data_IF_081264823642
#
_entry.id   IF_081264823642
#
_cell.length_a   1.000
_cell.length_b   1.000
_cell.length_c   1.000
_cell.angle_alpha   90.00
_cell.angle_beta   90.00
_cell.angle_gamma   90.00
#
_symmetry.space_group_name_H-M   'P 1'
#
loop_
_entity.id
_entity.type
_entity.pdbx_description
1 polymer ?
#
# COMPACT_ATOMS: atom_id res chain seq x y z
N UNK A 1 81.33 -9.22 -53.87
CA UNK A 1 79.98 -8.77 -54.41
C UNK A 1 79.30 -9.32 -54.87
N UNK A 2 77.90 -8.38 -54.48
CA UNK A 2 75.87 -8.50 -55.09
C UNK A 2 75.34 -9.45 -53.64
N UNK A 3 74.96 -8.48 -53.17
CA UNK A 3 74.08 -9.25 -52.31
C UNK A 3 72.10 -9.38 -53.43
N UNK A 4 72.33 -10.59 -53.04
CA UNK A 4 70.46 -11.43 -52.75
C UNK A 4 69.26 -11.25 -52.20
N UNK A 5 68.52 -10.46 -51.59
CA UNK A 5 67.64 -10.71 -50.45
C UNK A 5 66.62 -11.56 -51.43
N UNK A 6 66.53 -12.67 -50.40
CA UNK A 6 65.43 -13.54 -50.82
C UNK A 6 64.20 -13.62 -50.16
N UNK A 7 63.00 -12.96 -50.22
CA UNK A 7 61.84 -12.89 -49.86
C UNK A 7 60.91 -13.97 -50.02
N UNK A 8 60.98 -14.69 -48.47
CA UNK A 8 60.36 -15.55 -48.52
C UNK A 8 59.13 -15.33 -47.97
N UNK A 9 57.77 -15.69 -48.49
CA UNK A 9 56.42 -15.62 -48.23
C UNK A 9 56.03 -16.09 -47.17
N UNK A 10 55.91 -16.39 -46.28
CA UNK A 10 55.25 -17.39 -44.91
C UNK A 10 54.04 -16.82 -45.04
N UNK A 11 52.99 -17.61 -45.84
CA UNK A 11 51.20 -17.89 -45.41
C UNK A 11 51.54 -18.54 -44.31
N UNK A 12 50.74 -17.66 -43.22
CA UNK A 12 50.19 -18.00 -41.58
C UNK A 12 49.02 -18.61 -42.16
N UNK A 13 48.41 -19.54 -42.15
CA UNK A 13 47.42 -20.44 -41.62
C UNK A 13 46.91 -19.73 -40.54
N UNK A 14 45.89 -18.56 -40.14
CA UNK A 14 45.30 -18.52 -39.08
C UNK A 14 44.23 -19.12 -38.67
N UNK A 15 43.92 -20.59 -38.61
CA UNK A 15 42.90 -21.38 -37.80
C UNK A 15 42.29 -20.04 -36.37
N UNK A 16 41.89 -19.32 -36.83
CA UNK A 16 40.31 -18.31 -36.34
C UNK A 16 39.58 -19.26 -35.35
N UNK A 17 39.65 -19.51 -33.98
CA UNK A 17 39.07 -20.36 -33.11
C UNK A 17 37.19 -19.63 -33.21
N UNK A 18 36.48 -20.26 -34.03
CA UNK A 18 35.17 -19.78 -34.51
C UNK A 18 34.85 -19.91 -32.66
N UNK A 19 34.34 -19.36 -31.66
CA UNK A 19 33.85 -19.36 -30.27
C UNK A 19 32.76 -18.84 -31.06
N UNK A 20 31.67 -20.10 -31.20
CA UNK A 20 30.30 -20.09 -31.63
C UNK A 20 29.50 -19.56 -29.68
N UNK A 21 29.61 -18.34 -29.54
CA UNK A 21 28.93 -17.68 -29.17
C UNK A 21 27.40 -17.90 -29.18
N UNK A 22 27.53 -19.14 -27.89
CA UNK A 22 25.79 -19.86 -28.09
C UNK A 22 24.85 -18.27 -27.07
N UNK A 23 23.99 -17.77 -27.59
CA UNK A 23 23.21 -16.44 -27.04
C UNK A 23 23.19 -17.22 -25.72
N UNK A 24 23.27 -16.36 -24.37
CA UNK A 24 22.65 -16.93 -23.78
C UNK A 24 20.93 -17.24 -23.45
N UNK A 25 20.37 -18.16 -23.02
CA UNK A 25 18.92 -18.00 -22.81
C UNK A 25 18.57 -16.79 -22.48
N UNK A 26 17.43 -16.75 -23.06
CA UNK A 26 16.92 -15.23 -22.14
C UNK A 26 16.59 -15.54 -20.79
N UNK A 27 17.18 -14.43 -20.19
CA UNK A 27 16.71 -14.36 -18.63
C UNK A 27 15.08 -14.61 -18.60
N UNK A 28 14.87 -15.48 -17.54
CA UNK A 28 13.20 -15.44 -17.12
C UNK A 28 12.93 -14.09 -17.01
N UNK A 29 11.53 -13.53 -17.24
CA UNK A 29 11.06 -12.27 -16.87
C UNK A 29 10.61 -12.36 -15.72
N UNK A 30 11.22 -11.30 -15.15
CA UNK A 30 10.77 -11.53 -13.38
C UNK A 30 9.60 -11.52 -13.21
N UNK A 31 9.20 -12.14 -12.13
CA UNK A 31 8.34 -11.94 -11.75
C UNK A 31 7.42 -10.93 -11.04
N UNK A 32 6.39 -10.43 -11.68
CA UNK A 32 6.18 -9.03 -11.15
C UNK A 32 5.82 -9.27 -9.72
N UNK A 33 5.95 -8.33 -8.90
CA UNK A 33 6.33 -8.48 -7.23
C UNK A 33 4.77 -8.27 -6.73
N UNK A 34 4.50 -9.50 -6.05
CA UNK A 34 3.54 -9.75 -5.38
C UNK A 34 2.78 -8.50 -4.74
N UNK A 35 1.58 -8.21 -5.26
CA UNK A 35 0.49 -7.10 -4.71
C UNK A 35 0.88 -7.19 -3.11
N UNK A 36 1.16 -6.25 -2.64
CA UNK A 36 0.89 -5.92 -0.71
C UNK A 36 -0.43 -6.43 -0.60
N UNK A 37 -0.77 -6.84 0.56
CA UNK A 37 -1.74 -7.29 0.89
C UNK A 37 -2.38 -6.15 2.63
N UNK A 38 -3.64 -5.26 1.99
CA UNK A 38 -3.76 -4.38 3.48
C UNK A 38 -4.91 -5.81 4.79
N UNK A 39 -4.03 -5.43 5.70
CA UNK A 39 -4.25 -6.22 6.44
C UNK A 39 -5.01 -5.55 8.19
N UNK A 40 -5.75 -5.96 8.89
CA UNK A 40 -6.02 -5.16 10.42
C UNK A 40 -5.11 -5.32 11.05
N UNK A 41 -5.13 -4.23 12.07
CA UNK A 41 -3.99 -4.53 13.21
C UNK A 41 -4.51 -5.23 13.82
N UNK A 42 -3.51 -6.64 14.44
CA UNK A 42 -3.96 -7.23 15.55
C UNK A 42 -2.95 -6.58 16.51
N UNK A 43 -3.78 -6.60 18.37
CA UNK A 43 -2.96 -6.43 19.30
C UNK A 43 -1.76 -7.03 19.44
N UNK A 44 -0.70 -6.75 19.91
CA UNK A 44 0.98 -7.23 20.33
C UNK A 44 0.59 -6.97 21.56
N UNK A 45 0.93 -8.04 22.64
CA UNK A 45 1.45 -7.61 23.77
C UNK A 45 2.55 -8.59 24.05
N UNK A 46 3.37 -9.25 23.00
CA UNK A 46 4.60 -9.68 22.84
C UNK A 46 4.67 -11.11 23.65
N UNK A 47 4.02 -11.77 23.77
CA UNK A 47 3.19 -13.22 24.51
C UNK A 47 3.87 -14.45 23.54
N UNK A 48 4.68 -15.10 24.20
CA UNK A 48 5.36 -16.25 23.72
C UNK A 48 4.39 -17.38 22.52
N UNK A 49 3.42 -17.27 22.52
CA UNK A 49 2.28 -17.53 21.18
C UNK A 49 2.23 -16.27 20.23
N UNK A 50 2.58 -15.47 19.89
CA UNK A 50 1.91 -14.71 18.77
C UNK A 50 3.41 -14.23 18.07
N UNK A 51 3.07 -14.06 16.66
CA UNK A 51 4.14 -13.99 15.57
C UNK A 51 5.34 -13.01 16.26
N UNK A 52 6.15 -12.79 16.05
CA UNK A 52 6.99 -12.35 16.10
C UNK A 52 7.44 -10.89 14.79
N UNK A 53 6.76 -9.99 15.48
CA UNK A 53 6.38 -8.70 14.20
C UNK A 53 7.61 -7.58 14.62
N UNK A 54 8.74 -8.01 15.63
CA UNK A 54 9.18 -6.83 15.72
C UNK A 54 11.03 -6.87 15.28
N UNK A 55 12.15 -5.95 15.43
CA UNK A 55 13.01 -6.28 14.72
C UNK A 55 13.81 -4.99 15.86
N UNK A 56 14.78 -5.18 16.63
CA UNK A 56 15.95 -4.29 16.81
C UNK A 56 16.64 -3.74 16.01
N UNK A 57 16.59 -2.38 15.75
CA UNK A 57 17.67 -1.81 15.30
C UNK A 57 19.16 -1.58 15.45
N UNK A 58 20.30 -0.78 14.84
CA UNK A 58 21.48 -1.12 15.24
C UNK A 58 21.62 0.04 16.51
N UNK A 59 22.32 -0.73 17.51
CA UNK A 59 22.34 -0.35 18.55
C UNK A 59 24.07 0.01 18.96
N UNK A 60 24.34 1.29 19.55
CA UNK A 60 26.01 1.49 19.88
C UNK A 60 25.64 0.27 21.23
N UNK A 61 24.81 0.60 22.25
CA UNK A 61 25.23 -0.68 23.36
C UNK A 61 23.64 -1.15 23.96
N UNK A 62 22.63 -0.70 23.38
CA UNK A 62 21.45 -1.13 24.02
C UNK A 62 20.99 -2.67 23.92
N UNK A 63 20.15 -3.21 24.28
CA UNK A 63 18.95 -4.27 24.04
C UNK A 63 18.15 -4.05 24.10
N UNK A 64 17.26 -4.98 23.24
CA UNK A 64 15.63 -4.93 22.98
C UNK A 64 15.47 -6.59 23.46
N UNK A 65 14.78 -6.78 24.54
CA UNK A 65 14.42 -7.95 24.72
C UNK A 65 13.26 -7.70 25.56
N UNK A 66 12.68 -9.55 25.88
CA UNK A 66 10.97 -9.83 25.94
C UNK A 66 11.31 -9.99 27.33
N UNK A 67 10.40 -9.31 28.56
CA UNK A 67 11.06 -9.50 29.78
C UNK A 67 9.82 -10.45 30.36
N UNK A 68 9.48 -10.37 31.79
CA UNK A 68 8.17 -10.76 32.52
C UNK A 68 8.08 -9.28 33.22
N UNK A 69 6.22 -9.50 32.59
CA UNK A 69 5.98 -7.98 33.06
C UNK A 69 4.85 -8.54 33.89
N UNK A 70 4.17 -7.21 34.68
CA UNK A 70 3.32 -7.10 35.71
C UNK A 70 1.90 -7.68 35.39
N UNK A 71 1.73 -6.37 34.02
CA UNK A 71 0.25 -6.64 33.84
C UNK A 71 0.13 -7.36 32.77
N UNK A 72 0.62 -8.72 32.56
CA UNK A 72 0.62 -10.00 31.48
C UNK A 72 2.00 -11.12 31.82
N UNK A 73 1.73 -11.95 31.05
CA UNK A 73 3.77 -12.86 31.26
C UNK A 73 4.93 -12.38 30.71
N UNK A 74 4.53 -11.60 29.49
CA UNK A 74 5.58 -11.35 28.76
C UNK A 74 5.53 -9.18 28.41
N UNK A 75 6.39 -8.48 28.36
CA UNK A 75 6.33 -7.02 27.77
C UNK A 75 7.70 -6.88 26.92
N UNK A 76 7.98 -5.88 25.92
CA UNK A 76 9.22 -5.57 25.75
C UNK A 76 9.44 -4.45 26.22
N UNK A 77 11.01 -4.64 26.82
CA UNK A 77 12.12 -3.77 26.83
C UNK A 77 13.07 -3.46 25.97
N UNK A 78 13.41 -1.83 25.70
CA UNK A 78 14.41 -1.73 25.14
C UNK A 78 15.18 -0.76 26.41
N UNK A 79 16.52 -1.20 26.50
CA UNK A 79 17.25 -0.88 27.31
C UNK A 79 18.51 0.16 26.32
N UNK A 80 18.59 0.77 26.85
CA UNK A 80 20.04 2.00 26.82
C UNK A 80 20.93 2.26 27.19
N UNK A 81 21.86 1.06 27.36
CA UNK A 81 23.04 0.92 28.27
C UNK A 81 23.99 2.40 28.49
N UNK A 82 23.96 2.57 27.46
CA UNK A 82 25.00 3.85 27.07
C UNK A 82 24.26 5.00 26.12
N UNK A 83 24.51 6.24 25.96
CA UNK A 83 23.52 6.94 24.86
C UNK A 83 24.84 7.18 23.72
N UNK A 84 23.50 7.14 22.45
CA UNK A 84 24.45 7.03 21.52
C UNK A 84 24.29 8.81 21.06
N UNK A 85 26.02 8.58 20.46
CA UNK A 85 26.26 10.03 20.14
C UNK A 85 25.56 10.34 18.49
N UNK A 86 25.74 9.36 17.86
CA UNK A 86 25.09 9.24 16.40
C UNK A 86 23.67 8.78 16.23
N UNK A 87 22.77 9.52 15.74
CA UNK A 87 21.10 9.06 15.22
C UNK A 87 21.04 7.74 14.62
N UNK A 88 22.33 7.73 13.66
CA UNK A 88 21.92 6.47 13.18
C UNK A 88 22.35 5.16 14.10
N UNK A 89 22.55 5.00 15.16
CA UNK A 89 23.13 3.93 16.32
C UNK A 89 22.38 3.85 17.20
N UNK A 90 21.16 4.60 16.80
CA UNK A 90 19.79 4.49 18.37
C UNK A 90 19.64 3.23 18.92
N UNK A 91 19.38 3.06 19.57
CA UNK A 91 18.37 1.86 19.99
C UNK A 91 17.05 1.82 19.98
N UNK A 92 16.44 0.79 19.21
CA UNK A 92 15.21 1.44 18.93
C UNK A 92 14.93 -0.30 18.60
N UNK A 93 12.91 -0.28 18.71
CA UNK A 93 12.35 -1.52 18.38
C UNK A 93 11.38 -0.83 16.91
N UNK A 94 11.53 -1.67 16.22
CA UNK A 94 10.38 -1.12 15.01
C UNK A 94 9.41 -2.60 15.07
N UNK A 95 7.81 -2.25 15.00
CA UNK A 95 7.20 -3.07 14.61
C UNK A 95 6.68 -2.94 13.07
N UNK A 96 6.69 -4.20 12.54
CA UNK A 96 6.34 -4.18 11.27
C UNK A 96 5.46 -5.46 10.89
N UNK A 97 4.23 -5.28 9.83
CA UNK A 97 3.54 -6.11 9.48
C UNK A 97 3.87 -6.86 8.92
N UNK A 98 3.16 -8.36 9.04
CA UNK A 98 4.05 -9.52 8.16
C UNK A 98 4.22 -9.61 7.26
N UNK A 99 5.21 -10.24 6.64
CA UNK A 99 6.17 -10.31 5.23
C UNK A 99 5.03 -10.14 3.99
N UNK A 100 5.01 -8.92 3.03
CA UNK A 100 3.69 -9.22 2.03
C UNK A 100 2.72 -8.14 2.35
N UNK A 101 2.50 -7.57 3.33
CA UNK A 101 1.33 -6.71 3.94
C UNK A 101 1.94 -5.73 4.86
N UNK A 102 0.80 -4.55 4.61
CA UNK A 102 0.29 -3.15 5.36
C UNK A 102 -0.56 -3.34 6.45
N UNK A 103 -0.50 -2.57 7.49
CA UNK A 103 -1.68 -1.95 8.38
C UNK A 103 -2.51 -0.87 8.15
N UNK A 104 -3.97 -1.36 7.90
CA UNK A 104 -4.81 -0.61 7.55
C UNK A 104 -5.71 0.11 8.32
N UNK A 105 -5.30 1.14 9.13
CA UNK A 105 -6.56 1.58 10.00
C UNK A 105 -6.88 2.74 9.82
N UNK A 106 -8.38 3.49 10.14
CA UNK A 106 -8.46 4.75 9.86
C UNK A 106 -7.94 6.01 10.06
N UNK A 107 -7.75 7.09 9.97
CA UNK A 107 -7.32 8.50 11.13
C UNK A 107 -8.12 8.63 12.25
N UNK A 108 -9.72 7.61 11.73
CA UNK A 108 -9.83 8.20 13.00
C UNK A 108 -9.64 7.27 14.65
N UNK A 109 -9.20 5.90 13.93
CA UNK A 109 -8.27 5.34 14.91
C UNK A 109 -7.33 5.59 16.08
N UNK A 110 -7.47 5.23 16.76
CA UNK A 110 -6.50 5.18 17.66
C UNK A 110 -5.32 4.62 17.89
N UNK A 111 -3.82 4.44 17.83
CA UNK A 111 -3.38 3.37 18.34
C UNK A 111 -2.69 4.03 19.39
N UNK A 112 -2.49 2.40 20.15
CA UNK A 112 -2.54 3.24 21.95
C UNK A 112 -1.59 1.88 22.28
N UNK A 113 -0.45 2.49 22.91
CA UNK A 113 0.24 1.50 23.54
C UNK A 113 0.58 1.69 25.01
N UNK A 114 1.14 0.64 26.04
CA UNK A 114 0.69 0.97 27.47
C UNK A 114 2.59 0.93 27.65
N UNK A 115 3.29 2.27 28.29
CA UNK A 115 4.62 2.17 28.52
C UNK A 115 4.56 2.69 29.69
N UNK A 116 5.93 1.54 30.33
CA UNK A 116 6.03 1.85 31.64
C UNK A 116 7.73 2.64 31.88
N UNK A 117 8.26 3.26 32.82
CA UNK A 117 9.22 3.85 33.29
C UNK A 117 9.78 3.63 34.19
N UNK A 118 10.82 2.68 34.48
CA UNK A 118 10.68 2.01 35.63
C UNK A 118 11.80 2.92 36.71
N UNK A 119 12.46 4.42 35.87
CA UNK A 119 13.70 5.26 36.20
C UNK A 119 12.74 5.80 37.41
N UNK A 120 13.73 6.80 38.40
CA UNK A 120 13.48 7.89 39.21
C UNK A 120 13.12 9.35 38.74
N UNK A 121 13.37 9.40 37.04
CA UNK A 121 13.26 10.62 36.37
C UNK A 121 12.61 10.31 35.37
N UNK A 122 11.87 11.23 34.78
CA UNK A 122 11.09 11.43 33.42
C UNK A 122 11.49 11.13 32.52
N UNK A 123 11.04 10.62 31.19
CA UNK A 123 11.63 9.80 30.01
C UNK A 123 11.18 10.62 28.89
N UNK A 124 11.34 10.72 28.00
CA UNK A 124 10.84 10.83 26.53
C UNK A 124 10.97 9.90 25.89
N UNK A 125 9.82 9.16 25.40
CA UNK A 125 9.96 8.06 24.01
C UNK A 125 9.45 8.84 22.95
N UNK A 126 9.97 8.69 21.73
CA UNK A 126 9.40 8.67 20.04
C UNK A 126 9.43 8.03 19.61
N UNK A 127 8.11 7.94 18.77
CA UNK A 127 7.81 7.13 18.06
C UNK A 127 7.55 7.47 16.60
N UNK A 128 8.14 7.08 15.28
CA UNK A 128 8.52 7.35 14.42
C UNK A 128 7.39 6.50 13.32
N UNK A 129 6.44 6.58 12.64
CA UNK A 129 5.71 5.85 12.20
C UNK A 129 5.31 5.63 10.75
N UNK A 130 6.00 5.15 9.68
CA UNK A 130 5.97 5.00 8.01
C UNK A 130 4.74 4.58 7.57
N UNK A 131 4.55 5.14 6.31
CA UNK A 131 3.86 4.46 5.47
C UNK A 131 4.65 4.16 4.29
N UNK A 132 3.20 3.36 3.47
CA UNK A 132 3.82 2.70 2.29
C UNK A 132 4.25 3.96 0.67
N UNK A 133 3.57 4.95 1.30
CA UNK A 133 4.34 6.14 0.55
C UNK A 133 5.42 6.96 0.37
N UNK A 134 6.23 6.49 1.96
CA UNK A 134 6.99 7.22 2.03
C UNK A 134 6.91 8.18 2.64
N UNK A 135 6.06 8.68 4.00
CA UNK A 135 5.71 9.59 4.73
C UNK A 135 6.48 9.08 5.72
N UNK A 136 6.61 9.95 6.69
CA UNK A 136 7.16 9.47 8.28
C UNK A 136 6.74 10.61 9.76
N UNK A 137 6.12 10.20 10.73
CA UNK A 137 5.63 10.77 11.33
C UNK A 137 5.86 10.69 12.80
N UNK A 138 6.58 11.80 13.41
CA UNK A 138 7.05 11.91 15.02
C UNK A 138 5.96 12.10 15.92
N UNK A 139 6.16 11.46 17.15
CA UNK A 139 4.91 11.48 17.93
C UNK A 139 6.00 11.27 19.05
N UNK A 140 6.36 12.08 19.96
CA UNK A 140 6.78 12.34 21.19
C UNK A 140 5.82 12.20 22.69
N UNK A 141 6.00 11.67 23.60
CA UNK A 141 5.44 11.21 24.57
C UNK A 141 6.52 11.78 26.14
N UNK A 142 6.29 11.56 26.86
CA UNK A 142 6.89 12.28 28.31
C UNK A 142 6.18 10.91 29.11
N UNK A 143 6.90 10.57 29.53
CA UNK A 143 6.08 9.32 31.07
C UNK A 143 7.56 9.86 31.95
N UNK A 144 6.68 10.20 33.26
CA UNK A 144 7.33 9.83 34.57
C UNK A 144 7.36 9.07 34.82
N UNK A 145 8.59 9.58 36.22
CA UNK A 145 9.06 9.10 36.72
C UNK A 145 8.03 7.86 37.50
N UNK A 146 8.95 5.95 37.57
CA UNK A 146 8.11 5.46 38.11
C UNK A 146 6.70 5.42 37.75
N UNK A 147 6.20 5.68 36.55
CA UNK A 147 4.83 5.26 36.04
C UNK A 147 4.58 4.64 34.93
N UNK A 148 3.41 4.09 34.97
CA UNK A 148 2.63 3.12 33.36
C UNK A 148 1.94 4.49 32.96
N UNK A 149 1.99 4.73 31.51
CA UNK A 149 1.14 6.13 30.70
C UNK A 149 0.97 4.91 29.94
N UNK A 150 -0.39 4.51 29.36
CA UNK A 150 -0.91 4.94 28.50
C UNK A 150 -0.65 5.86 27.32
N UNK A 151 0.10 5.63 26.52
CA UNK A 151 -0.32 6.63 25.18
C UNK A 151 -0.89 6.23 23.95
N UNK A 152 -1.39 7.48 23.12
CA UNK A 152 -1.89 7.30 21.97
C UNK A 152 -1.80 8.20 21.01
N UNK A 153 -1.68 7.40 19.80
CA UNK A 153 -1.39 8.20 18.25
C UNK A 153 -3.08 8.65 17.99
N UNK A 154 -3.36 9.67 17.83
CA UNK A 154 -5.10 10.01 17.72
C UNK A 154 -4.77 10.82 15.93
N UNK A 155 -6.39 11.04 15.68
CA UNK A 155 -5.79 12.01 14.59
C UNK A 155 -5.03 13.52 14.43
N UNK A 156 -4.71 13.88 15.36
CA UNK A 156 -4.02 15.15 15.11
C UNK A 156 -2.88 14.58 15.02
N UNK A 157 -2.33 13.28 15.66
CA UNK A 157 -1.14 12.95 15.99
C UNK A 157 -1.00 11.92 14.29
N UNK A 158 -1.66 12.02 13.57
CA UNK A 158 -1.66 11.30 12.06
C UNK A 158 -1.39 12.50 11.14
N UNK A 159 -1.87 13.29 11.13
CA UNK A 159 -1.39 14.60 10.31
C UNK A 159 -2.47 14.03 8.87
N UNK A 160 -2.33 15.30 8.27
CA UNK A 160 -2.35 15.43 6.84
C UNK A 160 -1.04 14.40 6.33
N UNK A 161 -1.69 13.31 4.92
CA UNK A 161 -0.72 12.47 4.24
C UNK A 161 0.27 13.53 3.49
N UNK A 162 1.07 13.54 3.71
CA UNK A 162 2.50 14.21 2.63
C UNK A 162 2.53 15.40 3.69
N UNK A 163 1.92 15.96 3.81
CA UNK A 163 1.69 17.61 4.59
C UNK A 163 2.99 17.70 6.29
N UNK A 164 3.60 18.45 5.95
CA UNK A 164 4.90 18.28 6.88
C UNK A 164 3.95 19.48 8.18
N UNK A 165 3.79 18.99 9.17
CA UNK A 165 3.57 19.89 10.60
C UNK A 165 4.31 19.48 11.43
N UNK A 166 4.22 20.61 12.78
CA UNK A 166 4.80 20.32 13.99
C UNK A 166 4.52 21.33 14.67
N UNK A 167 3.91 20.60 15.96
CA UNK A 167 3.50 20.79 17.16
C UNK A 167 4.05 20.47 18.47
N UNK A 168 5.64 20.98 19.20
CA UNK A 168 6.08 20.24 20.02
C UNK A 168 5.70 20.19 21.26
N UNK A 169 4.45 20.94 21.79
CA UNK A 169 3.77 21.01 22.85
C UNK A 169 2.14 20.05 22.60
N UNK A 170 2.14 19.85 21.80
CA UNK A 170 1.30 18.42 21.33
C UNK A 170 1.67 17.33 20.97
N UNK A 171 3.25 17.61 20.81
CA UNK A 171 3.96 15.70 20.99
C UNK A 171 4.03 15.27 19.17
N UNK A 172 4.13 16.42 18.86
CA UNK A 172 4.52 15.34 16.62
C UNK A 172 5.09 16.26 15.88
N UNK A 173 5.91 15.67 15.06
CA UNK A 173 6.66 17.18 13.73
C UNK A 173 6.82 15.69 12.86
N UNK A 174 7.63 16.43 11.64
CA UNK A 174 7.28 15.83 10.21
C UNK A 174 6.21 15.80 9.07
N UNK A 175 5.98 14.96 8.11
CA UNK A 175 5.11 14.67 7.43
C UNK A 175 4.04 13.97 7.76
N UNK A 176 2.74 14.54 7.72
CA UNK A 176 1.66 13.31 8.00
C UNK A 176 1.73 11.54 7.53
N UNK A 177 1.15 10.93 8.00
CA UNK A 177 0.99 9.82 7.47
C UNK A 177 -0.13 9.60 6.90
N UNK A 178 -0.66 8.22 5.85
CA UNK A 178 -2.25 7.72 5.50
C UNK A 178 -1.67 6.40 6.44
N UNK A 179 -2.84 6.43 7.53
CA UNK A 179 -3.01 5.00 8.39
C UNK A 179 -3.67 4.31 7.56
N UNK A 180 -3.79 4.43 6.36
CA UNK A 180 -4.67 3.04 5.46
C UNK A 180 -3.35 1.99 5.05
N UNK A 181 -2.28 2.74 5.54
CA UNK A 181 -1.13 1.88 4.47
C UNK A 181 0.25 1.82 5.99
N UNK A 182 -0.18 1.70 7.04
CA UNK A 182 1.07 1.94 7.60
C UNK A 182 2.44 0.51 7.29
N UNK A 183 3.39 0.49 7.31
CA UNK A 183 4.27 -0.23 7.24
C UNK A 183 5.36 -0.59 8.30
N UNK A 184 5.77 0.74 9.23
CA UNK A 184 6.80 0.78 9.98
C UNK A 184 5.79 1.16 11.34
N UNK A 185 6.07 1.02 12.68
CA UNK A 185 6.39 1.41 14.40
C UNK A 185 7.17 1.57 14.71
N UNK A 186 8.28 2.56 14.91
CA UNK A 186 9.28 2.37 15.36
C UNK A 186 9.64 3.44 17.01
N UNK A 187 9.87 2.84 17.52
CA UNK A 187 10.11 3.38 19.19
C UNK A 187 11.47 3.64 19.67
N UNK A 188 11.95 4.55 20.36
CA UNK A 188 13.43 4.45 20.49
C UNK A 188 13.23 6.15 21.41
N UNK A 189 14.35 6.43 22.19
CA UNK A 189 15.02 7.15 22.67
C UNK A 189 15.88 8.66 21.91
N UNK A 190 15.02 9.97 22.25
CA UNK A 190 16.27 11.02 21.43
C UNK A 190 17.42 10.65 21.91
N UNK A 191 18.29 9.72 21.57
CA UNK A 191 19.64 9.55 22.96
C UNK A 191 20.83 10.36 22.65
N UNK A 192 20.90 11.30 21.58
CA UNK A 192 22.30 12.44 21.28
C UNK A 192 21.83 13.76 21.72
N UNK A 193 20.36 13.70 22.05
CA UNK A 193 19.95 14.74 22.92
C UNK A 193 19.67 14.90 24.31
N UNK A 194 20.85 16.17 24.81
CA UNK A 194 21.28 16.19 25.92
C UNK A 194 20.04 16.03 27.16
N UNK A 195 19.28 17.45 26.27
CA UNK A 195 17.63 17.65 27.26
C UNK A 195 17.41 16.50 27.55
N UNK A 196 16.99 15.33 26.83
CA UNK A 196 16.00 14.03 27.01
C UNK A 196 16.68 12.96 28.11
N UNK A 197 18.01 13.29 27.96
CA UNK A 197 18.54 12.49 29.24
C UNK A 197 19.49 12.85 30.05
N UNK A 198 19.05 14.52 30.67
CA UNK A 198 19.99 15.23 30.82
C UNK A 198 20.35 14.34 32.38
N UNK A 199 21.52 14.56 32.83
CA UNK A 199 22.36 13.34 34.12
C UNK A 199 22.26 12.09 34.22
N UNK A 200 21.54 11.83 32.74
CA UNK A 200 21.70 10.28 32.78
C UNK A 200 22.89 9.36 31.48
N UNK A 201 23.50 8.78 31.95
CA UNK A 201 24.08 7.96 31.03
C UNK A 201 23.09 6.66 30.56
N UNK A 202 22.67 5.96 31.08
CA UNK A 202 21.68 5.12 30.68
C UNK A 202 20.15 5.14 31.03
N UNK A 203 19.24 4.40 30.05
CA UNK A 203 17.68 4.74 30.39
C UNK A 203 16.87 3.30 29.74
N UNK A 204 15.65 3.06 30.18
CA UNK A 204 15.09 1.98 29.21
C UNK A 204 13.16 2.57 29.74
N UNK A 205 12.77 1.60 28.74
CA UNK A 205 11.21 1.98 28.86
C UNK A 205 10.31 0.29 28.75
N UNK A 206 9.52 -0.01 28.84
CA UNK A 206 9.06 -1.53 28.90
C UNK A 206 7.76 -1.04 28.13
N UNK A 207 7.34 -1.32 26.59
CA UNK A 207 6.58 -1.25 26.29
C UNK A 207 5.01 -2.47 26.15
N UNK A 208 4.18 -2.58 26.38
CA UNK A 208 3.22 -3.57 25.96
C UNK A 208 1.48 -2.70 25.82
N UNK A 209 0.93 -3.54 25.10
CA UNK A 209 -0.21 -3.93 24.96
C UNK A 209 -0.76 -2.92 23.73
N UNK A 210 0.10 -3.33 22.75
CA UNK A 210 0.10 -2.58 21.18
C UNK A 210 -1.23 -2.53 20.89
N UNK A 211 -1.98 -1.59 21.25
CA UNK A 211 -3.50 -1.90 20.23
C UNK A 211 -3.88 -1.00 19.84
N UNK A 212 -5.48 -1.37 18.58
CA UNK A 212 -5.93 -0.05 17.90
C UNK A 212 -7.03 -0.02 18.26
N UNK A 213 -7.61 0.63 18.72
CA UNK A 213 -8.87 1.21 19.40
C UNK A 213 -9.50 1.86 18.06
N UNK A 214 -11.01 1.40 17.72
CA UNK A 214 -11.44 1.54 16.54
C UNK A 214 -12.10 3.17 17.06
N UNK A 215 -11.51 3.91 16.07
CA UNK A 215 -12.36 5.50 15.72
C UNK A 215 -13.79 5.57 15.17
N UNK A 216 -14.41 6.37 16.10
CA UNK A 216 -15.92 6.09 15.19
C UNK A 216 -16.21 7.21 14.41
N UNK A 217 -15.61 6.68 12.71
CA UNK A 217 -15.51 7.36 11.46
C UNK A 217 -16.89 7.86 11.95
N UNK A 218 -16.92 9.31 11.80
CA UNK A 218 -18.52 10.87 12.21
C UNK A 218 -18.89 10.13 10.88
N UNK A 219 -20.43 9.52 11.20
CA UNK A 219 -21.72 8.43 10.38
C UNK A 219 -21.79 10.18 9.43
N UNK A 220 -22.39 9.77 8.36
CA UNK A 220 -23.16 10.81 7.59
C UNK A 220 -22.27 12.17 6.75
N UNK A 221 -21.00 11.83 7.08
CA UNK A 221 -20.02 13.18 6.38
C UNK A 221 -19.91 12.36 5.01
N UNK A 222 -20.79 12.86 3.97
CA UNK A 222 -20.41 12.12 2.32
C UNK A 222 -19.30 12.77 1.45
N UNK A 223 -18.77 12.24 1.09
CA UNK A 223 -18.04 12.53 0.05
C UNK A 223 -18.30 12.43 -1.51
N UNK A 224 -17.17 13.19 -2.00
CA UNK A 224 -17.92 13.53 -3.55
C UNK A 224 -17.28 12.10 -4.06
N UNK A 225 -17.93 11.39 -5.02
CA UNK A 225 -17.26 10.91 -5.81
C UNK A 225 -17.58 11.59 -7.73
N UNK A 226 -16.28 12.12 -8.28
CA UNK A 226 -16.11 12.81 -9.12
C UNK A 226 -15.92 12.06 -10.37
N UNK A 227 -15.98 12.55 -11.96
CA UNK A 227 -15.61 11.78 -13.42
C UNK A 227 -16.82 11.00 -13.46
N UNK A 228 -17.85 11.06 -12.75
CA UNK A 228 -19.11 10.72 -13.77
C UNK A 228 -20.01 11.29 -14.44
N UNK A 229 -20.54 11.17 -15.39
CA UNK A 229 -21.81 11.73 -16.25
C UNK A 229 -22.83 10.84 -15.58
N UNK A 230 -24.01 12.39 -15.44
CA UNK A 230 -25.44 12.01 -15.30
C UNK A 230 -26.11 10.95 -16.46
N UNK A 231 -26.67 10.03 -15.76
CA UNK A 231 -27.80 9.96 -17.19
C UNK A 231 -28.64 10.94 -17.38
N UNK A 232 -28.49 10.83 -19.22
CA UNK A 232 -29.93 11.74 -20.04
C UNK A 232 -30.74 12.21 -19.54
N UNK A 233 -31.78 11.14 -18.61
CA UNK A 233 -32.97 11.72 -18.52
C UNK A 233 -32.99 12.01 -16.54
N UNK A 234 -31.56 11.98 -16.35
CA UNK A 234 -31.84 12.40 -14.75
C UNK A 234 -32.26 11.53 -13.59
N UNK A 235 -32.49 10.16 -14.44
CA UNK A 235 -32.69 9.13 -13.60
C UNK A 235 -32.18 7.90 -13.81
N UNK A 236 -31.65 7.43 -14.65
CA UNK A 236 -30.60 6.72 -15.18
C UNK A 236 -29.43 6.80 -14.43
N UNK A 237 -28.44 5.38 -14.02
CA UNK A 237 -27.29 5.58 -13.76
C UNK A 237 -26.53 6.10 -13.71
N UNK A 238 -25.47 6.68 -12.81
CA UNK A 238 -24.55 7.99 -13.51
C UNK A 238 -23.48 6.70 -13.96
N UNK A 239 -22.25 7.26 -15.30
CA UNK A 239 -21.86 6.46 -15.58
C UNK A 239 -20.27 7.10 -16.06
N UNK A 240 -19.47 6.19 -15.95
CA UNK A 240 -17.78 6.66 -16.38
C UNK A 240 -17.46 6.07 -17.69
N UNK A 241 -16.86 6.70 -19.01
CA UNK A 241 -16.42 6.33 -20.48
C UNK A 241 -15.23 5.44 -19.58
N UNK A 242 -14.90 4.45 -19.97
CA UNK A 242 -12.98 4.25 -19.33
C UNK A 242 -12.42 4.61 -20.31
N UNK A 243 -11.40 5.01 -20.39
CA UNK A 243 -10.51 5.89 -21.00
C UNK A 243 -10.08 4.54 -22.24
N UNK A 244 -10.41 4.75 -23.58
CA UNK A 244 -9.89 3.32 -24.54
C UNK A 244 -9.01 3.46 -24.61
N UNK A 245 -7.57 3.72 -24.47
CA UNK A 245 -6.21 3.62 -24.14
C UNK A 245 -5.67 2.90 -23.02
N UNK A 246 -6.21 2.62 -22.21
CA UNK A 246 -6.13 1.39 -21.16
C UNK A 246 -6.48 -0.05 -21.58
N UNK A 247 -7.28 -0.43 -22.60
CA UNK A 247 -7.42 -1.62 -22.75
C UNK A 247 -7.94 -2.31 -24.23
N UNK A 248 -7.32 -1.08 -25.20
CA UNK A 248 -7.50 -1.68 -26.82
C UNK A 248 -6.31 -1.81 -26.84
N UNK A 249 -5.17 -1.86 -26.36
CA UNK A 249 -3.80 -2.16 -26.93
C UNK A 249 -3.63 -4.09 -26.19
N UNK A 250 -4.35 -3.99 -25.62
CA UNK A 250 -4.85 -5.49 -24.93
C UNK A 250 -5.43 -6.15 -26.22
N UNK A 251 -6.93 -5.33 -25.50
CA UNK A 251 -8.12 -6.34 -26.70
C UNK A 251 -7.93 -6.06 -27.06
N UNK A 252 -7.97 -5.42 -28.18
CA UNK A 252 -8.45 -4.85 -29.66
C UNK A 252 -7.86 -5.74 -31.09
N UNK A 253 -6.78 -6.33 -30.27
CA UNK A 253 -6.11 -7.84 -31.25
C UNK A 253 -6.81 -8.74 -31.01
N UNK A 254 -7.50 -8.90 -29.85
CA UNK A 254 -8.20 -10.21 -30.23
C UNK A 254 -9.60 -10.28 -30.28
N UNK A 255 -10.42 -8.67 -29.75
CA UNK A 255 -11.73 -8.98 -29.42
C UNK A 255 -12.15 -8.26 -30.99
N UNK A 256 -12.84 -8.36 -31.46
CA UNK A 256 -13.61 -7.48 -32.47
C UNK A 256 -15.00 -7.00 -32.23
N UNK A 257 -15.87 -5.84 -32.22
CA UNK A 257 -16.97 -5.37 -32.34
C UNK A 257 -17.81 -5.32 -33.46
N UNK A 258 -19.17 -5.77 -33.49
CA UNK A 258 -20.16 -5.24 -34.40
C UNK A 258 -19.92 -5.67 -35.86
N UNK A 259 -20.45 -5.43 -36.68
CA UNK A 259 -20.93 -5.59 -38.29
C UNK A 259 -20.99 -3.89 -38.73
N UNK A 260 -19.68 -3.21 -39.04
CA UNK A 260 -18.99 -3.78 -39.24
C UNK A 260 -17.69 -3.89 -38.48
N UNK A 261 -16.55 -4.88 -37.97
CA UNK A 261 -15.92 -5.12 -37.15
C UNK A 261 -15.04 -4.23 -37.04
N UNK A 262 -15.20 -3.53 -35.94
CA UNK A 262 -14.67 -2.31 -35.29
C UNK A 262 -14.30 -2.88 -33.64
N UNK A 263 -13.14 -2.23 -33.03
CA UNK A 263 -13.23 -2.47 -31.80
C UNK A 263 -14.17 -1.55 -31.10
N UNK A 264 -15.24 -1.89 -30.10
CA UNK A 264 -16.08 -0.47 -29.48
C UNK A 264 -15.51 -0.03 -29.01
N UNK A 265 -15.65 1.48 -28.69
CA UNK A 265 -15.33 2.85 -28.60
C UNK A 265 -15.62 2.92 -27.11
N UNK A 266 -16.50 2.07 -26.17
CA UNK A 266 -17.00 2.24 -24.64
C UNK A 266 -16.88 0.48 -24.12
N UNK A 267 -16.05 1.09 -23.39
CA UNK A 267 -16.71 0.66 -22.02
C UNK A 267 -16.79 1.47 -20.80
N UNK A 268 -18.13 0.72 -19.93
CA UNK A 268 -18.85 2.21 -18.89
C UNK A 268 -18.44 1.93 -17.67
N UNK A 269 -18.10 2.46 -16.75
CA UNK A 269 -18.53 2.16 -15.08
C UNK A 269 -19.54 2.89 -14.77
N UNK A 270 -20.31 2.14 -13.91
CA UNK A 270 -21.34 2.69 -13.35
C UNK A 270 -21.05 2.22 -11.85
N UNK A 271 -21.75 3.19 -11.03
CA UNK A 271 -21.48 3.19 -9.62
C UNK A 271 -23.08 2.41 -8.54
N UNK A 272 -22.60 1.51 -7.87
CA UNK A 272 -23.59 0.86 -7.43
C UNK A 272 -23.09 1.03 -5.83
N UNK A 273 -24.55 0.91 -4.91
CA UNK A 273 -24.75 0.78 -3.06
C UNK A 273 -25.70 -0.06 -3.18
N UNK A 274 -25.72 -0.92 -2.23
CA UNK A 274 -26.35 -1.80 -2.07
C UNK A 274 -26.78 -2.76 -3.19
N UNK A 275 -26.26 -3.15 -4.62
CA UNK A 275 -26.94 -3.41 -5.80
C UNK A 275 -27.98 -2.46 -6.50
N UNK A 276 -28.13 -1.11 -6.20
CA UNK A 276 -28.58 -0.49 -6.55
C UNK A 276 -27.76 0.69 -7.00
N UNK A 277 -28.28 1.58 -8.40
CA UNK A 277 -27.21 2.30 -8.95
C UNK A 277 -27.42 4.02 -8.07
N UNK A 278 -26.33 4.63 -8.07
CA UNK A 278 -26.25 5.81 -7.16
C UNK A 278 -26.39 7.15 -8.23
N UNK A 279 -26.86 7.34 -8.07
CA UNK A 279 -28.13 9.03 -8.58
C UNK A 279 -26.41 9.85 -8.73
N UNK A 280 -26.21 10.96 -10.14
CA UNK A 280 -25.61 11.81 -10.29
C UNK A 280 -26.59 13.38 -9.76
N UNK A 281 -26.15 14.22 -9.51
CA UNK A 281 -26.56 15.54 -9.64
C UNK A 281 -26.47 15.73 -10.76
N UNK A 282 -27.06 16.76 -11.33
CA UNK A 282 -26.75 17.76 -12.17
C UNK A 282 -25.40 18.11 -12.71
N UNK A 283 -24.55 18.15 -11.70
CA UNK A 283 -23.10 18.25 -12.48
C UNK A 283 -22.39 17.33 -12.18
N UNK A 284 -22.94 15.93 -12.41
CA UNK A 284 -21.98 14.95 -12.19
C UNK A 284 -20.91 14.99 -10.88
N UNK A 285 -21.59 14.78 -9.86
CA UNK A 285 -21.85 14.46 -8.77
C UNK A 285 -21.78 13.72 -7.37
N UNK A 286 -21.48 12.29 -7.40
CA UNK A 286 -22.57 11.29 -6.77
C UNK A 286 -21.94 11.71 -4.92
N UNK A 287 -22.01 11.80 -4.19
CA UNK A 287 -22.16 11.65 -2.73
C UNK A 287 -22.36 10.32 -2.02
N UNK A 288 -21.36 10.10 -1.35
CA UNK A 288 -21.50 8.89 -0.38
C UNK A 288 -20.41 8.83 1.14
N UNK A 289 -21.12 8.55 1.82
CA UNK A 289 -20.55 8.96 3.31
C UNK A 289 -19.35 8.08 3.09
N UNK A 290 -18.23 8.25 4.12
CA UNK A 290 -17.11 7.56 4.27
C UNK A 290 -17.43 6.24 5.14
N UNK A 291 -16.76 5.51 4.41
CA UNK A 291 -16.58 4.07 5.09
C UNK A 291 -17.84 2.95 4.57
N UNK A 292 -18.70 3.65 3.92
CA UNK A 292 -19.56 2.56 3.08
C UNK A 292 -18.69 1.79 1.82
N UNK A 293 -19.10 0.74 0.97
CA UNK A 293 -18.93 0.01 0.63
C UNK A 293 -20.05 0.11 -0.83
N UNK A 294 -18.77 0.87 -2.14
CA UNK A 294 -19.65 1.26 -2.98
C UNK A 294 -18.87 0.32 -4.35
N UNK A 295 -19.65 -0.27 -5.45
CA UNK A 295 -19.26 -1.02 -6.50
C UNK A 295 -19.06 -0.08 -7.66
N UNK A 296 -17.80 -0.57 -8.30
CA UNK A 296 -17.43 0.13 -9.56
C UNK A 296 -17.86 -0.91 -10.26
N UNK A 297 -19.24 -1.02 -10.83
CA UNK A 297 -19.63 -1.89 -12.47
C UNK A 297 -19.60 -1.57 -13.17
N UNK A 298 -18.47 -2.41 -14.26
CA UNK A 298 -17.70 -2.29 -15.09
C UNK A 298 -18.92 -3.54 -16.35
N UNK A 299 -19.30 -2.32 -17.17
CA UNK A 299 -20.15 -2.86 -18.45
C UNK A 299 -19.11 -2.78 -19.56
N UNK A 300 -19.61 -4.09 -20.48
CA UNK A 300 -19.13 -4.15 -21.68
C UNK A 300 -20.47 -4.10 -22.75
N UNK A 301 -20.08 -3.36 -23.44
CA UNK A 301 -21.23 -3.14 -24.81
C UNK A 301 -21.59 -4.90 -25.57
N UNK A 302 -22.75 -4.71 -25.94
CA UNK A 302 -23.26 -6.11 -26.26
C UNK A 302 -22.06 -7.01 -27.31
N UNK A 303 -21.19 -6.00 -28.05
CA UNK A 303 -21.17 -6.79 -29.54
C UNK A 303 -19.51 -7.23 -29.70
N UNK A 304 -18.92 -7.49 -28.40
CA UNK A 304 -17.39 -8.01 -27.82
C UNK A 304 -17.33 -9.40 -28.63
N UNK A 305 -16.61 -9.72 -29.51
CA UNK A 305 -16.96 -11.50 -30.18
C UNK A 305 -14.89 -11.42 -29.86
N UNK A 306 -14.50 -13.30 -30.02
CA UNK A 306 -13.59 -13.46 -30.03
C UNK A 306 -13.11 -13.35 -31.49
N UNK A 307 -11.65 -12.28 -31.89
CA UNK A 307 -11.44 -12.40 -33.46
C UNK A 307 -11.17 -14.32 -34.08
N UNK A 308 -11.51 -14.16 -35.16
CA UNK A 308 -11.66 -15.76 -35.68
C UNK A 308 -12.69 -16.47 -35.15
N UNK A 309 -14.07 -16.39 -34.02
CA UNK A 309 -14.89 -17.05 -33.62
C UNK A 309 -14.86 -18.62 -32.61
N UNK A 310 -13.51 -18.65 -32.40
CA UNK A 310 -13.60 -19.63 -31.93
C UNK A 310 -12.39 -19.72 -30.99
N UNK A 311 -12.58 -20.83 -29.39
CA UNK A 311 -11.46 -21.02 -28.45
C UNK A 311 -12.52 -20.17 -27.27
N UNK A 312 -11.48 -20.95 -26.14
CA UNK A 312 -12.08 -20.83 -24.71
C UNK A 312 -10.78 -19.58 -24.19
N UNK A 313 -11.33 -18.42 -24.02
CA UNK A 313 -10.36 -17.72 -22.96
C UNK A 313 -11.02 -16.82 -22.13
N UNK A 314 -10.03 -16.36 -20.80
CA UNK A 314 -10.52 -15.53 -19.48
C UNK A 314 -10.17 -14.48 -19.72
N UNK A 315 -10.95 -13.23 -19.54
CA UNK A 315 -10.78 -11.61 -19.56
C UNK A 315 -10.40 -11.79 -18.15
N UNK A 316 -9.53 -11.45 -17.38
CA UNK A 316 -9.14 -11.04 -16.27
C UNK A 316 -8.94 -9.14 -16.14
N UNK A 317 -9.73 -8.95 -15.30
CA UNK A 317 -9.95 -7.26 -15.42
C UNK A 317 -9.42 -6.90 -14.01
N UNK A 318 -8.31 -6.46 -13.13
CA UNK A 318 -7.14 -5.94 -12.35
C UNK A 318 -7.72 -4.52 -12.05
N UNK A 319 -8.77 -3.99 -10.41
CA UNK A 319 -8.20 -2.91 -10.43
C UNK A 319 -7.21 -2.72 -9.01
N UNK A 320 -6.47 -1.56 -9.24
CA UNK A 320 -5.74 -0.94 -8.12
C UNK A 320 -5.93 0.42 -7.95
N UNK A 321 -5.93 0.94 -6.86
CA UNK A 321 -5.90 2.40 -6.65
C UNK A 321 -4.57 2.84 -6.04
N UNK A 322 -3.63 3.80 -6.76
CA UNK A 322 -2.41 4.68 -6.86
C UNK A 322 -2.72 5.16 -5.39
N UNK A 323 -4.00 6.42 -5.20
CA UNK A 323 -4.86 6.64 -3.87
C UNK A 323 -4.58 5.84 -2.79
N UNK A 324 -4.24 4.62 -2.65
CA UNK A 324 -4.59 3.63 -1.31
C UNK A 324 -6.23 3.45 -1.15
N UNK A 325 -7.06 3.67 -2.28
CA UNK A 325 -8.74 3.27 -1.85
C UNK A 325 -8.29 2.05 -1.55
N UNK A 326 -8.99 1.41 -0.82
CA UNK A 326 -9.50 -0.08 -0.24
C UNK A 326 -10.37 -0.72 -1.45
N UNK A 327 -9.85 -1.25 -1.77
CA UNK A 327 -10.96 -2.08 -2.84
C UNK A 327 -10.74 -3.36 -2.36
N UNK A 328 -12.06 -3.72 -2.30
CA UNK A 328 -12.50 -5.50 -1.41
C UNK A 328 -12.43 -6.39 -2.31
N UNK A 329 -12.72 -6.01 -4.05
CA UNK A 329 -12.74 -7.30 -5.01
C UNK A 329 -11.66 -6.91 -6.24
N UNK A 330 -10.23 -7.27 -5.97
CA UNK A 330 -9.35 -6.27 -6.50
C UNK A 330 -9.44 -6.70 -8.04
N UNK A 331 -9.96 -8.41 -8.57
CA UNK A 331 -9.42 -9.44 -9.53
C UNK A 331 -10.83 -9.74 -10.18
N UNK A 332 -11.37 -9.31 -11.29
CA UNK A 332 -12.54 -10.56 -11.32
C UNK A 332 -12.24 -11.18 -13.03
N UNK A 333 -12.66 -12.21 -13.20
CA UNK A 333 -12.56 -12.86 -14.46
C UNK A 333 -14.20 -13.75 -14.97
N UNK A 334 -14.25 -12.69 -16.52
CA UNK A 334 -15.47 -13.66 -17.34
C UNK A 334 -14.83 -14.44 -18.39
N UNK A 335 -15.49 -15.44 -18.76
CA UNK A 335 -15.07 -16.46 -19.22
C UNK A 335 -15.62 -16.12 -20.21
N UNK A 336 -14.87 -16.47 -21.93
CA UNK A 336 -15.10 -15.92 -23.14
C UNK A 336 -15.16 -17.36 -24.37
N UNK A 337 -16.57 -17.43 -24.55
CA UNK A 337 -16.38 -18.89 -25.82
C UNK A 337 -16.96 -18.94 -26.91
N UNK A 338 -15.87 -19.13 -27.88
CA UNK A 338 -16.05 -18.49 -29.39
C UNK A 338 -17.05 -17.51 -30.01
N UNK A 339 -18.53 -17.50 -30.40
CA UNK A 339 -18.79 -16.26 -30.92
C UNK A 339 -19.55 -15.63 -30.55
N UNK A 340 -19.95 -16.20 -28.97
CA UNK A 340 -20.61 -15.29 -28.08
C UNK A 340 -20.93 -14.42 -27.88
N UNK A 341 -21.14 -13.27 -28.68
CA UNK A 341 -21.56 -11.95 -28.00
C UNK A 341 -21.54 -11.64 -26.32
N UNK A 342 -20.98 -10.78 -26.01
CA UNK A 342 -20.20 -10.52 -24.32
C UNK A 342 -21.24 -9.71 -23.82
N UNK A 343 -21.59 -8.72 -24.29
CA UNK A 343 -22.21 -7.60 -23.49
C UNK A 343 -23.57 -8.24 -23.38
N UNK A 344 -24.30 -9.13 -23.33
CA UNK A 344 -24.94 -9.89 -22.84
C UNK A 344 -25.19 -10.31 -21.50
N UNK A 345 -24.10 -10.36 -21.38
CA UNK A 345 -23.53 -10.98 -19.71
C UNK A 345 -23.07 -9.70 -18.67
N UNK A 346 -23.45 -10.14 -17.47
CA UNK A 346 -23.59 -9.57 -16.43
C UNK A 346 -22.54 -8.72 -16.23
N UNK A 347 -22.10 -7.12 -16.09
CA UNK A 347 -20.96 -6.47 -16.00
C UNK A 347 -20.46 -6.98 -14.29
N UNK A 348 -18.84 -6.75 -14.68
CA UNK A 348 -17.91 -7.09 -13.41
C UNK A 348 -17.96 -5.87 -12.35
N UNK A 349 -18.19 -6.38 -11.07
CA UNK A 349 -18.46 -5.69 -10.08
C UNK A 349 -17.26 -5.51 -9.39
N UNK A 350 -16.48 -4.30 -8.64
CA UNK A 350 -15.18 -3.75 -8.18
C UNK A 350 -15.68 -3.19 -6.59
N UNK A 351 -15.87 -3.68 -5.80
CA UNK A 351 -16.38 -3.40 -4.40
C UNK A 351 -14.94 -2.61 -3.35
N UNK A 352 -15.26 -0.71 -3.49
CA UNK A 352 -13.94 -0.29 -2.71
C UNK A 352 -14.88 0.22 -1.34
N UNK A 353 -14.39 0.75 -0.02
CA UNK A 353 -14.69 1.29 0.49
C UNK A 353 -14.73 2.87 0.49
N UNK A 354 -15.63 3.53 0.44
CA UNK A 354 -15.87 5.15 -0.02
C UNK A 354 -14.26 5.46 0.68
N UNK A 355 -13.28 6.15 0.34
CA UNK A 355 -12.04 7.04 1.72
C UNK A 355 -12.96 8.51 1.85
N UNK A 356 -12.38 9.01 3.11
CA UNK A 356 -12.56 10.19 3.72
C UNK A 356 -11.39 11.05 2.34
N UNK A 357 -12.55 11.53 1.80
CA UNK A 357 -12.10 12.45 0.51
C UNK A 357 -12.64 12.65 -0.78
N UNK A 358 -11.99 13.29 -1.62
CA UNK A 358 -13.08 12.97 -3.00
C UNK A 358 -12.20 11.83 -3.80
N UNK A 359 -13.32 10.91 -4.42
CA UNK A 359 -12.18 10.16 -5.22
C UNK A 359 -12.95 10.36 -6.76
N UNK A 360 -12.12 10.30 -7.60
CA UNK A 360 -11.50 10.78 -9.43
C UNK A 360 -12.07 9.14 -9.45
N UNK A 361 -12.88 8.90 -10.41
CA UNK A 361 -12.89 7.24 -10.77
C UNK A 361 -12.20 7.09 -11.65
N UNK A 362 -11.98 8.20 -12.67
CA UNK A 362 -10.72 8.25 -13.69
C UNK A 362 -9.19 8.00 -13.15
N UNK A 363 -8.88 8.89 -12.20
CA UNK A 363 -7.85 9.21 -11.79
C UNK A 363 -7.46 8.19 -10.64
N UNK A 364 -7.98 7.82 -9.85
CA UNK A 364 -7.49 7.35 -8.66
C UNK A 364 -7.82 5.95 -8.60
N UNK A 365 -8.38 5.15 -9.57
CA UNK A 365 -8.28 3.94 -10.02
C UNK A 365 -7.38 3.43 -11.28
N UNK A 366 -6.12 2.07 -11.71
CA UNK A 366 -5.66 1.89 -12.46
C UNK A 366 -6.72 0.24 -13.03
N UNK A 367 -6.90 0.17 -14.23
CA UNK A 367 -6.86 -0.65 -14.55
C UNK A 367 -6.15 -1.50 -15.39
N UNK A 368 -5.97 -3.32 -15.01
CA UNK A 368 -5.31 -3.72 -16.18
C UNK A 368 -6.32 -5.16 -16.65
N UNK A 369 -5.91 -5.36 -17.84
CA UNK A 369 -6.85 -6.12 -18.84
C UNK A 369 -5.77 -7.45 -18.86
N UNK A 370 -6.16 -8.82 -19.12
CA UNK A 370 -5.47 -9.74 -19.52
C UNK A 370 -6.65 -10.65 -20.07
N UNK A 371 -6.04 -11.45 -21.23
CA UNK A 371 -6.46 -11.95 -21.64
C UNK A 371 -5.72 -13.54 -21.55
N UNK A 372 -6.37 -14.41 -20.85
CA UNK A 372 -5.84 -15.96 -20.71
C UNK A 372 -6.67 -16.84 -21.20
N UNK A 373 -5.52 -17.77 -21.85
CA UNK A 373 -6.23 -18.83 -22.63
C UNK A 373 -6.86 -19.65 -21.93
N UNK A 374 -8.12 -20.64 -21.83
CA UNK A 374 -8.07 -21.64 -20.58
C UNK A 374 -7.74 -23.13 -20.96
#
# INVERSE_FOLDING_TARGET
>A
MKKFIIASLIGAMALTNINVVMAAAPAPAATAPAALKYIDFAPISFEATEPVLWTSGATATGLTEVIKNADGTQALKIGINSRATDWKLLTTSTLNPPKGSLWSLTKYDVLKATVTNPHNFDTELRINISDNIGNTRLCIFKIPANSTKDIAVDKVHWGEPGVASSNWDLGYSQKGIDPSQIKAIRFYAAEPTATVMEGQTSMSFIIDNVRVEKGVVPSGTSFVINGVKPAANGTGPAFAPLVKANYEAVLGKTLLGGNPPAFPNSMTLQLKKDGKHLPADSKGIVSVPAGEAVTLHLQMFKSYQLKGNVGNTNLDVTVTSPKGIKILTTTQSQPFVDAKEIGTLSGLNFDFIMPEGNVDILNDFKWDFKLTPQ
#
